data_IF_071874178227
#
_entry.id   IF_071874178227
#
_cell.length_a   1.000
_cell.length_b   1.000
_cell.length_c   1.000
_cell.angle_alpha   90.00
_cell.angle_beta   90.00
_cell.angle_gamma   90.00
#
_symmetry.space_group_name_H-M   'P 1'
#
loop_
_entity.id
_entity.type
_entity.pdbx_description
1 polymer ?
#
# COMPACT_ATOMS: atom_id res chain seq x y z
N UNK A 1 -22.67 42.38 -33.53
CA UNK A 1 -21.91 42.12 -32.71
C UNK A 1 -21.90 42.35 -30.89
N UNK A 2 -21.97 40.88 -30.33
CA UNK A 2 -23.29 41.05 -29.23
C UNK A 2 -22.65 40.74 -28.00
N UNK A 3 -22.54 40.70 -27.19
CA UNK A 3 -22.82 40.30 -25.47
C UNK A 3 -21.77 39.64 -25.03
N UNK A 4 -21.74 39.97 -23.50
CA UNK A 4 -21.37 40.67 -22.56
C UNK A 4 -20.67 40.54 -21.58
N UNK A 5 -20.44 41.31 -20.53
CA UNK A 5 -19.98 41.02 -19.17
C UNK A 5 -20.20 40.05 -18.58
N UNK A 6 -19.76 39.02 -17.82
CA UNK A 6 -19.85 38.29 -16.68
C UNK A 6 -18.33 37.67 -16.04
N UNK A 7 -18.02 38.32 -14.75
CA UNK A 7 -17.90 38.01 -13.52
C UNK A 7 -16.53 36.73 -13.52
N UNK A 8 -15.87 37.18 -12.79
CA UNK A 8 -14.76 35.79 -12.10
C UNK A 8 -15.57 34.97 -10.88
N UNK A 9 -14.94 34.08 -11.57
CA UNK A 9 -15.41 32.74 -10.18
C UNK A 9 -13.72 32.40 -9.95
N UNK A 10 -13.61 32.21 -8.75
CA UNK A 10 -12.85 32.28 -7.66
C UNK A 10 -12.15 30.73 -7.72
N UNK A 11 -10.52 31.00 -7.67
CA UNK A 11 -10.39 29.76 -7.37
C UNK A 11 -10.56 28.87 -5.80
N UNK A 12 -10.84 27.97 -6.16
CA UNK A 12 -11.58 26.98 -5.38
C UNK A 12 -11.06 25.35 -5.54
N UNK A 13 -9.85 24.82 -5.86
CA UNK A 13 -9.58 23.66 -5.58
C UNK A 13 -9.51 23.54 -4.21
N UNK A 14 -10.73 22.93 -3.86
CA UNK A 14 -10.95 22.16 -2.19
C UNK A 14 -9.43 21.00 -2.87
N UNK A 15 -8.03 21.12 -2.53
CA UNK A 15 -8.05 19.49 -2.13
C UNK A 15 -8.28 19.35 -1.05
N UNK A 16 -8.90 18.37 -1.18
CA UNK A 16 -9.71 17.15 0.07
C UNK A 16 -8.49 16.35 0.37
N UNK A 17 -7.27 16.13 1.19
CA UNK A 17 -6.99 15.29 1.76
C UNK A 17 -7.14 14.40 1.18
N UNK A 18 -7.19 13.29 0.46
CA UNK A 18 -7.31 11.74 0.42
C UNK A 18 -6.90 11.32 1.59
N UNK A 19 -7.92 11.54 2.51
CA UNK A 19 -7.59 10.61 4.24
C UNK A 19 -7.35 9.44 3.87
N UNK A 20 -6.04 8.67 3.22
CA UNK A 20 -5.63 6.96 3.10
C UNK A 20 -7.12 6.46 4.78
N UNK A 21 -7.30 5.49 3.59
CA UNK A 21 -8.45 4.72 4.35
C UNK A 21 -7.55 4.42 5.11
N UNK A 22 -7.12 4.55 6.59
CA UNK A 22 -6.51 3.76 7.90
C UNK A 22 -7.65 2.32 7.64
N UNK A 23 -6.91 1.92 6.73
CA UNK A 23 -6.68 0.53 6.10
C UNK A 23 -6.59 -0.48 7.76
N UNK A 24 -7.57 -0.85 8.75
CA UNK A 24 -7.17 -1.52 9.81
C UNK A 24 -7.28 -2.88 9.57
N UNK A 25 -5.84 -3.08 9.56
CA UNK A 25 -5.20 -4.44 8.90
C UNK A 25 -5.49 -5.16 9.86
N UNK A 26 -6.14 -6.36 9.42
CA UNK A 26 -6.58 -7.57 10.24
C UNK A 26 -5.66 -8.12 10.99
N UNK A 27 -5.62 -8.17 12.59
CA UNK A 27 -4.94 -8.77 13.32
C UNK A 27 -5.22 -9.84 13.41
N UNK A 28 -3.38 -10.75 13.54
CA UNK A 28 -3.75 -12.27 13.24
C UNK A 28 -4.04 -12.73 14.77
N UNK A 29 -5.09 -13.44 15.02
CA UNK A 29 -5.50 -14.16 15.80
C UNK A 29 -4.67 -15.99 15.63
N UNK A 30 -4.79 -16.32 14.74
CA UNK A 30 -3.88 -17.75 14.63
C UNK A 30 -2.88 -17.64 13.31
N UNK A 31 -1.92 -18.18 13.13
CA UNK A 31 -0.73 -18.40 11.78
C UNK A 31 -1.71 -19.55 10.93
N UNK A 32 -2.86 -20.27 11.10
CA UNK A 32 -3.12 -21.13 10.57
C UNK A 32 -4.07 -20.98 9.22
N UNK A 33 -4.23 -19.95 8.84
CA UNK A 33 -5.09 -19.85 7.53
C UNK A 33 -4.71 -18.77 6.61
N UNK A 34 -3.33 -18.42 6.33
CA UNK A 34 -2.63 -17.88 5.70
C UNK A 34 -3.30 -18.22 3.85
N UNK A 35 -3.78 -17.63 2.96
CA UNK A 35 -3.78 -17.82 1.80
C UNK A 35 -2.63 -17.85 0.92
N UNK A 36 -2.82 -18.48 -0.20
CA UNK A 36 -1.50 -18.45 -1.10
C UNK A 36 -1.19 -17.23 -1.40
N UNK A 37 -1.26 -16.36 -1.11
CA UNK A 37 -1.06 -15.06 -1.82
C UNK A 37 -0.96 -14.11 -0.75
N UNK A 38 -1.19 -14.48 0.62
CA UNK A 38 -1.02 -13.83 1.69
C UNK A 38 0.26 -14.00 2.70
N UNK A 39 1.12 -13.22 3.14
CA UNK A 39 2.46 -13.45 4.29
C UNK A 39 1.91 -12.62 5.50
N UNK A 40 2.55 -12.93 6.10
CA UNK A 40 2.02 -12.34 7.81
C UNK A 40 3.55 -11.27 8.50
N UNK A 41 3.43 -10.24 8.99
CA UNK A 41 4.42 -9.65 9.43
C UNK A 41 3.97 -8.72 10.72
N UNK A 42 4.30 -8.73 11.53
CA UNK A 42 4.14 -8.07 13.29
C UNK A 42 3.08 -7.71 13.16
N UNK A 43 1.95 -9.41 13.07
CA UNK A 43 0.71 -9.72 13.53
C UNK A 43 -0.52 -9.17 12.63
N UNK A 44 0.03 -8.90 11.28
CA UNK A 44 -0.78 -8.20 10.14
C UNK A 44 -0.28 -9.09 8.90
N UNK A 45 -1.40 -8.88 8.26
CA UNK A 45 -1.50 -9.83 6.90
C UNK A 45 -1.18 -8.86 5.74
N UNK A 46 -0.45 -9.49 5.01
CA UNK A 46 -0.10 -8.78 3.71
C UNK A 46 0.23 -9.74 2.67
N UNK A 47 -0.71 -8.74 1.31
CA UNK A 47 -1.25 -9.29 -0.07
C UNK A 47 0.49 -9.48 -0.93
N UNK A 48 0.51 -10.02 -1.88
CA UNK A 48 1.11 -10.54 -3.12
C UNK A 48 1.07 -9.10 -3.48
N UNK A 49 3.32 -8.94 -3.76
CA UNK A 49 3.31 -7.30 -4.12
C UNK A 49 3.19 -5.82 -3.22
N UNK A 50 2.79 -6.25 -1.72
CA UNK A 50 3.39 -5.68 -0.94
C UNK A 50 4.43 -5.70 -0.03
N UNK A 51 5.07 -4.93 0.53
CA UNK A 51 6.52 -5.34 1.14
C UNK A 51 6.66 -4.17 2.93
N UNK A 52 7.41 -5.38 3.63
CA UNK A 52 7.91 -4.78 4.88
C UNK A 52 8.99 -5.19 4.85
N UNK A 53 9.56 -4.11 5.95
CA UNK A 53 10.82 -3.95 6.47
C UNK A 53 10.71 -4.77 7.55
N UNK A 54 11.97 -6.42 7.74
CA UNK A 54 11.90 -6.60 9.00
C UNK A 54 12.91 -6.32 10.19
N UNK A 55 13.20 -6.13 11.24
CA UNK A 55 14.58 -5.51 12.37
C UNK A 55 15.51 -5.83 11.44
N UNK A 56 15.92 -6.67 10.82
CA UNK A 56 16.71 -6.59 10.26
C UNK A 56 17.32 -5.52 9.04
N UNK A 57 16.61 -4.35 9.25
CA UNK A 57 16.68 -3.84 7.71
C UNK A 57 16.34 -4.12 6.53
N UNK A 58 15.99 -5.57 6.37
CA UNK A 58 15.95 -6.00 5.20
C UNK A 58 14.18 -5.79 4.81
N UNK A 59 14.10 -5.14 3.14
CA UNK A 59 12.95 -4.68 2.81
C UNK A 59 12.68 -6.49 1.95
N UNK A 60 11.65 -7.19 2.77
CA UNK A 60 10.80 -8.43 1.68
C UNK A 60 9.89 -7.92 0.84
N UNK A 61 9.74 -8.33 0.07
CA UNK A 61 7.96 -8.50 -0.39
C UNK A 61 7.13 -9.87 -0.63
N UNK A 62 6.28 -9.59 -0.41
CA UNK A 62 5.18 -10.79 -0.29
C UNK A 62 4.85 -11.21 -1.48
N UNK A 63 5.45 -12.73 -2.02
CA UNK A 63 4.66 -13.07 -3.58
C UNK A 63 3.99 -14.20 -3.42
N UNK A 64 3.10 -14.44 -4.18
CA UNK A 64 2.66 -15.86 -3.90
C UNK A 64 2.98 -16.98 -4.06
N UNK A 65 2.73 -18.07 -3.16
CA UNK A 65 3.38 -19.07 -3.79
C UNK A 65 2.17 -20.79 -3.57
N UNK A 66 2.39 -21.44 -3.67
CA UNK A 66 1.63 -22.55 -3.58
C UNK A 66 0.68 -23.31 -2.50
N UNK A 67 1.31 -22.40 -1.75
CA UNK A 67 0.71 -23.19 -0.32
C UNK A 67 0.64 -22.09 1.01
N UNK A 68 1.59 -20.73 0.63
CA UNK A 68 1.31 -19.83 1.45
C UNK A 68 1.93 -18.55 0.94
N UNK A 69 1.71 -17.42 0.89
CA UNK A 69 2.78 -16.26 0.39
C UNK A 69 3.99 -16.25 1.37
N UNK A 70 5.01 -16.02 0.64
CA UNK A 70 6.55 -16.00 1.06
C UNK A 70 6.93 -14.63 0.58
N UNK A 71 8.08 -14.69 1.60
CA UNK A 71 8.64 -13.07 1.85
C UNK A 71 10.24 -13.34 1.16
N UNK A 72 10.52 -12.62 0.10
CA UNK A 72 11.22 -12.75 -0.85
C UNK A 72 12.08 -11.25 -0.65
N UNK A 73 13.17 -11.29 0.11
CA UNK A 73 14.02 -9.92 -0.15
C UNK A 73 14.15 -9.59 -1.64
N UNK A 74 14.48 -8.36 -1.80
CA UNK A 74 14.34 -7.39 -3.18
C UNK A 74 15.80 -6.64 -2.71
N UNK A 75 17.14 -7.43 -3.77
CA UNK A 75 18.22 -6.48 -3.63
C UNK A 75 17.76 -5.43 -3.46
N UNK A 76 18.44 -4.29 -2.62
CA UNK A 76 17.95 -2.95 -2.36
C UNK A 76 18.04 -2.05 -3.03
N UNK A 77 17.42 -2.15 -4.70
CA UNK A 77 17.08 -1.14 -5.83
C UNK A 77 17.05 0.08 -5.51
N UNK A 78 17.86 1.15 -4.54
CA UNK A 78 17.77 2.33 -5.00
C UNK A 78 17.59 2.92 -6.50
N UNK A 79 16.38 3.37 -6.12
CA UNK A 79 15.50 3.48 -7.27
C UNK A 79 16.69 4.47 -8.34
N UNK A 80 17.42 3.91 -9.73
CA UNK A 80 18.50 4.26 -10.18
C UNK A 80 18.31 5.78 -10.89
N UNK A 81 19.11 6.77 -9.76
CA UNK A 81 18.87 7.49 -10.35
C UNK A 81 19.05 8.21 -11.55
#
# INVERSE_FOLDING_TARGET
MAIRFSTLLILGMLSTPIFAADDERPIIQTVNALEPDQCSADNYIYQAGEQFTFEDGITRVCVASIRHGEWVAVPNTAPAK
#
